data_IF_599372929733
#
_entry.id   IF_599372929733
#
_cell.length_a   1.000
_cell.length_b   1.000
_cell.length_c   1.000
_cell.angle_alpha   90.00
_cell.angle_beta   90.00
_cell.angle_gamma   90.00
#
_symmetry.space_group_name_H-M   'P 1'
#
loop_
_entity.id
_entity.type
_entity.pdbx_description
1 polymer ?
#
# COMPACT_ATOMS: atom_id res chain seq x y z
N UNK A 1 -7.08 22.54 -7.27
CA UNK A 1 -6.30 21.09 -7.17
C UNK A 1 -5.52 21.13 -6.11
N UNK A 2 -5.76 20.43 -4.97
CA UNK A 2 -5.60 20.56 -3.85
C UNK A 2 -6.13 19.91 -2.47
N UNK A 3 -6.44 18.15 -2.93
CA UNK A 3 -6.59 17.79 -1.79
C UNK A 3 -6.46 15.85 -2.41
N UNK A 4 -5.02 15.73 -1.56
CA UNK A 4 -4.99 14.36 -2.11
C UNK A 4 -6.18 13.33 -1.79
N UNK A 5 -6.64 12.54 -2.27
CA UNK A 5 -7.50 11.45 -2.12
C UNK A 5 -7.60 10.11 -1.27
N UNK A 6 -6.29 10.39 -0.89
CA UNK A 6 -5.78 9.57 0.17
C UNK A 6 -5.63 8.96 1.70
N UNK A 7 -5.96 8.56 1.97
CA UNK A 7 -5.93 8.77 3.68
C UNK A 7 -5.49 7.53 4.27
N UNK A 8 -4.77 7.71 5.47
CA UNK A 8 -4.43 6.45 5.89
C UNK A 8 -5.51 4.93 6.17
N UNK A 9 -5.06 4.12 6.29
CA UNK A 9 -6.50 3.35 6.05
C UNK A 9 -6.59 2.82 4.21
N UNK A 10 -6.60 3.64 3.56
CA UNK A 10 -6.97 3.28 2.24
C UNK A 10 -6.45 1.96 1.78
N UNK A 11 -6.78 1.52 0.66
CA UNK A 11 -6.46 0.61 0.11
C UNK A 11 -6.31 0.91 -1.54
N UNK A 12 -4.58 0.60 -1.97
CA UNK A 12 -4.39 0.63 -3.02
C UNK A 12 -3.90 -0.24 -4.06
N UNK A 13 -3.83 -0.05 -5.59
CA UNK A 13 -3.16 -1.08 -6.43
C UNK A 13 -2.15 -0.34 -7.22
N UNK A 14 -0.97 -0.90 -7.41
CA UNK A 14 -0.72 -0.67 -8.82
C UNK A 14 -0.88 -1.22 -9.93
N UNK A 15 -1.84 -0.19 -10.87
CA UNK A 15 -2.31 -0.60 -12.13
C UNK A 15 -1.07 -1.51 -13.53
N UNK A 16 0.21 -0.59 -13.11
CA UNK A 16 1.58 -1.08 -13.78
C UNK A 16 3.17 -1.14 -13.50
N UNK A 17 3.57 -1.62 -14.15
CA UNK A 17 4.94 -1.63 -13.13
C UNK A 17 5.68 -3.18 -12.43
N UNK A 18 6.42 -2.85 -12.39
CA UNK A 18 6.89 -4.20 -11.68
C UNK A 18 5.97 -4.87 -10.05
N UNK A 19 5.09 -4.12 -9.92
CA UNK A 19 4.28 -4.21 -9.20
C UNK A 19 2.99 -4.63 -9.03
N UNK A 20 2.94 -4.56 -10.35
CA UNK A 20 1.70 -4.25 -10.77
C UNK A 20 1.07 -5.20 -10.20
N UNK A 21 -0.82 -5.04 -9.94
CA UNK A 21 -1.94 -5.51 -9.46
C UNK A 21 -1.44 -5.98 -8.21
N UNK A 22 -0.39 -5.53 -7.30
CA UNK A 22 -0.01 -5.57 -5.88
C UNK A 22 -0.98 -4.33 -5.40
N UNK A 23 -1.91 -5.03 -4.09
CA UNK A 23 -2.49 -4.07 -3.30
C UNK A 23 -1.10 -3.16 -2.23
N UNK A 24 -1.99 -2.76 -1.50
CA UNK A 24 -1.46 -1.80 -0.94
C UNK A 24 -2.44 -1.10 0.18
N UNK A 25 -1.76 -1.04 1.67
CA UNK A 25 -2.49 0.12 3.09
C UNK A 25 -1.95 0.72 2.85
N UNK A 26 -2.34 2.60 2.62
CA UNK A 26 -1.99 3.82 2.81
C UNK A 26 -1.47 3.77 4.33
N UNK A 27 -0.28 4.09 5.30
CA UNK A 27 -0.20 4.11 6.20
C UNK A 27 -0.01 5.94 6.75
N UNK A 28 0.84 6.32 5.97
CA UNK A 28 0.91 7.98 5.90
C UNK A 28 1.01 8.28 4.53
N UNK A 29 0.70 9.89 4.42
CA UNK A 29 0.55 10.77 3.14
C UNK A 29 1.52 11.85 3.67
N UNK A 30 2.36 11.68 2.22
CA UNK A 30 3.18 13.07 2.31
C UNK A 30 3.09 13.62 1.15
N UNK A 31 2.28 15.35 1.56
CA UNK A 31 1.44 15.58 0.62
C UNK A 31 2.77 16.67 0.61
N UNK A 32 3.67 17.04 0.76
CA UNK A 32 4.44 17.75 0.44
C UNK A 32 5.44 17.77 -0.68
N UNK A 33 5.87 15.98 -0.56
CA UNK A 33 6.61 15.29 -1.30
C UNK A 33 5.68 14.03 -2.59
N UNK A 34 4.82 14.43 -2.32
CA UNK A 34 3.67 13.92 -3.24
C UNK A 34 4.10 11.96 -3.14
N UNK A 35 4.01 11.80 -2.13
CA UNK A 35 3.86 10.30 -1.74
C UNK A 35 3.31 9.36 -0.96
N UNK A 36 3.34 8.47 -0.53
CA UNK A 36 2.12 7.67 0.33
C UNK A 36 3.53 6.52 0.89
N UNK A 37 3.35 6.32 2.01
CA UNK A 37 3.97 5.07 2.71
C UNK A 37 2.98 3.80 2.64
N UNK A 38 3.20 2.45 2.07
CA UNK A 38 2.37 1.73 2.07
C UNK A 38 2.77 0.41 2.92
N UNK A 39 2.10 -0.60 3.62
CA UNK A 39 2.24 -1.85 4.11
C UNK A 39 1.56 -2.55 2.87
N UNK A 40 2.37 -3.26 2.54
CA UNK A 40 2.24 -4.73 1.53
C UNK A 40 2.42 -5.97 2.53
N UNK A 41 1.43 -6.73 2.30
CA UNK A 41 0.68 -8.13 2.42
C UNK A 41 1.72 -8.94 1.32
N UNK A 42 2.25 -10.21 1.76
CA UNK A 42 2.87 -10.95 0.81
C UNK A 42 2.17 -12.60 1.00
N UNK A 43 1.94 -12.89 0.27
CA UNK A 43 1.04 -14.15 0.83
C UNK A 43 0.09 -14.62 1.12
N UNK A 44 -0.46 -15.69 0.73
CA UNK A 44 -2.12 -16.31 2.03
C UNK A 44 -0.98 -15.88 3.46
N UNK A 45 -2.21 -15.32 4.36
CA UNK A 45 -1.80 -15.80 5.88
C UNK A 45 -1.74 -17.18 6.60
N UNK A 46 -0.64 -17.50 6.79
CA UNK A 46 -0.43 -18.85 7.29
C UNK A 46 -1.35 -19.32 8.89
N UNK A 47 -1.46 -19.77 9.25
CA UNK A 47 -1.88 -20.24 10.51
C UNK A 47 -0.50 -20.95 11.44
N UNK A 48 0.27 -20.70 12.05
CA UNK A 48 1.48 -21.39 12.74
C UNK A 48 0.86 -21.41 14.72
N UNK A 49 1.08 -22.60 14.88
CA UNK A 49 0.50 -23.05 16.36
C UNK A 49 -0.61 -21.54 17.15
N UNK A 50 -1.83 -21.40 16.06
CA UNK A 50 -2.78 -20.79 16.43
C UNK A 50 -2.58 -18.95 15.88
N UNK A 51 -1.54 -18.71 15.47
CA UNK A 51 -1.14 -17.56 15.39
C UNK A 51 -0.87 -17.24 13.94
N UNK A 52 -1.63 -16.27 13.38
CA UNK A 52 -1.62 -15.58 11.71
C UNK A 52 -0.39 -15.13 11.79
N UNK A 53 0.30 -15.69 10.77
CA UNK A 53 1.42 -14.73 10.13
C UNK A 53 1.21 -14.59 9.08
N UNK A 54 1.89 -13.32 8.27
CA UNK A 54 1.86 -12.74 7.14
C UNK A 54 3.05 -12.07 6.91
N UNK A 55 3.72 -12.17 5.84
CA UNK A 55 4.75 -11.49 5.35
C UNK A 55 4.49 -10.13 5.05
N UNK A 56 5.07 -9.10 6.10
CA UNK A 56 4.61 -7.81 5.77
C UNK A 56 5.89 -6.55 5.58
N UNK A 57 5.37 -6.01 4.17
CA UNK A 57 6.54 -4.94 3.67
C UNK A 57 6.33 -3.55 3.73
N UNK A 58 7.10 -2.60 3.70
CA UNK A 58 6.85 -1.15 3.73
C UNK A 58 7.99 -1.02 2.35
N UNK A 59 6.58 0.16 1.44
CA UNK A 59 7.00 0.67 0.71
C UNK A 59 6.53 2.19 0.73
N UNK A 60 7.40 3.13 0.12
CA UNK A 60 6.97 4.27 -0.59
C UNK A 60 6.83 4.52 -2.07
N UNK A 61 5.83 4.96 -2.38
CA UNK A 61 5.30 5.36 -4.09
C UNK A 61 5.08 6.86 -4.05
N UNK A 62 4.91 6.99 -5.07
CA UNK A 62 4.35 8.33 -5.36
C UNK A 62 3.06 8.63 -6.16
N UNK A 63 2.11 9.50 -5.99
CA UNK A 63 0.68 9.46 -6.20
C UNK A 63 0.36 8.94 -7.86
N UNK A 64 1.18 9.08 -8.40
CA UNK A 64 0.80 8.73 -9.92
C UNK A 64 1.19 7.01 -10.45
N UNK A 65 1.77 6.36 -9.48
CA UNK A 65 2.61 5.15 -9.65
C UNK A 65 1.34 4.18 -9.04
N UNK A 66 -0.18 4.65 -8.35
CA UNK A 66 -1.31 4.04 -7.61
C UNK A 66 -2.42 4.45 -7.76
N UNK A 67 -3.32 3.85 -7.57
CA UNK A 67 -5.33 3.87 -7.90
C UNK A 67 -5.46 3.18 -6.24
N UNK A 68 -6.69 4.02 -5.91
CA UNK A 68 -7.72 3.93 -5.09
C UNK A 68 -8.38 2.27 -5.85
N UNK A 69 -8.72 1.17 -4.84
CA UNK A 69 -9.47 -0.03 -5.06
C UNK A 69 -10.96 0.52 -5.15
#
# INVERSE_FOLDING_TARGET
MGFTEYSAGDVVYFPAGPFSGVCGVVKEVDVHRATVRLELSEGVAHREGGVLRERRHTLTAAFDEIELV
#
